data_IF_943517721560
#
_entry.id   IF_943517721560
#
_cell.length_a   1.000
_cell.length_b   1.000
_cell.length_c   1.000
_cell.angle_alpha   90.00
_cell.angle_beta   90.00
_cell.angle_gamma   90.00
#
_symmetry.space_group_name_H-M   'P 1'
#
loop_
_entity.id
_entity.type
_entity.pdbx_description
1 polymer ?
#
# COMPACT_ATOMS: atom_id res chain seq x y z
N UNK A 1 8.78 5.09 -12.07
CA UNK A 1 7.51 5.50 -12.40
C UNK A 1 6.39 3.95 -12.09
N UNK A 2 6.91 3.23 -12.77
CA UNK A 2 6.19 1.87 -12.65
C UNK A 2 5.38 1.70 -11.18
N UNK A 3 6.31 1.74 -9.77
CA UNK A 3 5.86 1.68 -8.85
C UNK A 3 4.40 3.12 -8.80
N UNK A 4 4.60 4.04 -9.14
CA UNK A 4 3.77 5.16 -8.60
C UNK A 4 1.82 4.97 -9.78
N UNK A 5 2.39 4.39 -10.98
CA UNK A 5 1.17 3.43 -11.55
C UNK A 5 0.44 2.93 -11.05
N UNK A 6 1.02 1.79 -10.49
CA UNK A 6 1.04 0.14 -9.89
C UNK A 6 -0.06 1.13 -8.66
N UNK A 7 0.66 1.44 -7.62
CA UNK A 7 0.56 1.44 -6.31
C UNK A 7 -0.12 3.44 -5.91
N UNK A 8 -0.04 3.79 -7.10
CA UNK A 8 -0.64 5.27 -6.90
C UNK A 8 -2.05 4.98 -7.45
N UNK A 9 -2.59 4.15 -8.35
CA UNK A 9 -3.55 4.10 -9.06
C UNK A 9 -4.96 3.27 -8.00
N UNK A 10 -4.30 2.19 -7.44
CA UNK A 10 -4.58 1.64 -6.24
C UNK A 10 -4.92 2.35 -5.13
N UNK A 11 -3.95 3.25 -4.90
CA UNK A 11 -4.77 3.72 -3.63
C UNK A 11 -5.48 5.08 -4.08
N UNK A 12 -5.25 5.68 -5.02
CA UNK A 12 -6.15 6.78 -5.65
C UNK A 12 -7.87 5.53 -5.89
N UNK A 13 -7.99 4.90 -6.02
CA UNK A 13 -9.10 3.80 -6.20
C UNK A 13 -9.87 3.78 -5.03
N UNK A 14 -8.94 3.75 -3.79
CA UNK A 14 -9.74 3.78 -2.37
C UNK A 14 -9.79 4.86 -1.92
N UNK A 15 -9.15 5.76 -1.64
CA UNK A 15 -8.88 7.21 -1.59
C UNK A 15 -9.78 8.17 -1.90
N UNK A 16 -9.80 8.13 -3.15
CA UNK A 16 -10.26 9.47 -4.23
C UNK A 16 -9.24 10.13 -4.81
N UNK A 17 -8.97 10.51 -5.87
CA UNK A 17 -8.07 11.60 -6.40
C UNK A 17 -7.41 12.80 -5.59
N UNK A 18 -8.25 13.22 -4.81
CA UNK A 18 -8.28 14.12 -3.95
C UNK A 18 -7.19 14.07 -3.12
N UNK A 19 -7.19 12.83 -1.89
CA UNK A 19 -6.96 12.51 -1.02
C UNK A 19 -5.45 11.84 -1.48
N UNK A 20 -5.22 10.81 -2.96
CA UNK A 20 -3.83 10.56 -3.10
C UNK A 20 -3.21 11.63 -3.89
N UNK A 21 -3.18 13.03 -3.98
CA UNK A 21 -2.49 13.99 -4.75
C UNK A 21 -2.43 14.61 -3.47
N UNK A 22 -2.94 14.66 -2.29
CA UNK A 22 -2.48 15.56 -0.97
C UNK A 22 -1.32 14.42 -0.41
N UNK A 23 -1.61 13.16 -0.52
CA UNK A 23 -0.69 12.07 0.12
C UNK A 23 0.41 12.21 -0.25
N UNK A 24 0.38 12.17 -1.76
CA UNK A 24 1.44 12.17 -2.82
C UNK A 24 2.86 13.62 -2.61
N UNK A 25 1.88 14.57 -2.62
CA UNK A 25 2.56 15.99 -2.65
C UNK A 25 3.09 16.14 -0.87
N UNK A 26 2.31 15.93 -0.01
CA UNK A 26 2.42 16.18 1.60
C UNK A 26 3.73 15.17 1.63
N UNK A 27 3.71 13.92 1.31
CA UNK A 27 4.93 12.45 1.32
C UNK A 27 6.27 13.16 0.33
N UNK A 28 6.26 13.93 -0.56
CA UNK A 28 7.21 14.44 -1.22
C UNK A 28 7.76 15.36 -0.87
N UNK A 29 6.80 16.42 -0.37
CA UNK A 29 7.46 17.58 0.14
C UNK A 29 8.09 17.01 1.87
N UNK A 30 7.50 16.46 2.32
CA UNK A 30 8.30 15.93 4.18
C UNK A 30 9.11 15.25 3.80
N UNK A 31 9.48 14.68 2.58
CA UNK A 31 10.78 13.64 1.83
C UNK A 31 11.83 14.45 2.03
N UNK A 32 11.34 15.66 0.81
CA UNK A 32 12.09 16.93 0.26
C UNK A 32 13.08 17.46 1.79
N UNK A 33 11.70 17.71 2.78
CA UNK A 33 12.54 18.92 3.67
C UNK A 33 13.47 18.19 4.52
N UNK A 34 13.36 16.34 4.77
CA UNK A 34 14.03 15.81 5.71
C UNK A 34 15.43 15.15 4.56
N UNK A 35 15.25 14.87 3.85
CA UNK A 35 16.49 15.04 2.12
C UNK A 35 17.90 16.15 2.47
N UNK A 36 17.49 17.34 3.06
CA UNK A 36 17.95 18.33 2.72
C UNK A 36 19.20 18.74 4.04
N UNK A 37 18.76 18.00 4.42
CA UNK A 37 19.82 17.61 6.06
C UNK A 37 20.57 16.50 5.88
N UNK A 38 20.41 15.57 5.10
CA UNK A 38 21.65 14.42 4.65
C UNK A 38 22.21 14.67 3.08
N UNK A 39 21.64 15.25 2.00
CA UNK A 39 21.99 15.11 0.94
C UNK A 39 22.54 16.63 0.55
N UNK A 40 23.21 17.00 -0.27
CA UNK A 40 23.63 18.17 -1.24
C UNK A 40 22.74 18.23 -2.32
N UNK A 41 22.76 17.00 -2.90
CA UNK A 41 20.93 17.29 -3.73
C UNK A 41 20.14 15.85 -3.99
N UNK A 42 19.09 16.16 -4.16
CA UNK A 42 17.93 14.92 -4.45
C UNK A 42 16.84 16.11 -5.62
N UNK A 43 17.33 14.21 -6.40
CA UNK A 43 15.84 14.40 -7.63
C UNK A 43 15.18 12.95 -7.34
N UNK A 44 13.75 13.33 -7.39
CA UNK A 44 13.18 11.78 -7.61
C UNK A 44 11.78 12.36 -6.88
N UNK A 45 10.63 11.41 -7.40
CA UNK A 45 9.32 10.94 -7.15
C UNK A 45 9.45 9.87 -6.04
N UNK A 46 10.67 9.54 -5.39
CA UNK A 46 10.47 8.06 -4.84
C UNK A 46 9.90 8.14 -3.13
N UNK A 47 10.53 9.41 -2.54
CA UNK A 47 9.78 9.57 -1.24
C UNK A 47 8.30 9.70 -1.30
N UNK A 48 8.06 10.61 -1.94
CA UNK A 48 6.68 10.50 -2.47
C UNK A 48 5.47 8.91 -2.69
N UNK A 49 6.50 8.20 -3.26
CA UNK A 49 6.01 6.89 -3.57
C UNK A 49 6.01 6.13 -2.44
N UNK A 50 6.77 6.00 -1.37
CA UNK A 50 7.49 5.50 -0.67
C UNK A 50 6.33 6.02 0.58
N UNK A 51 5.86 7.32 0.51
CA UNK A 51 4.39 7.88 1.24
C UNK A 51 3.51 7.09 0.61
N UNK A 52 2.68 7.01 -0.18
CA UNK A 52 2.15 6.16 -1.09
C UNK A 52 1.36 4.80 -0.40
N UNK A 53 2.72 3.99 -0.51
CA UNK A 53 3.11 3.03 -0.10
C UNK A 53 2.79 2.37 1.24
N UNK A 54 3.47 3.85 1.91
CA UNK A 54 3.39 3.76 3.93
C UNK A 54 1.33 3.90 4.17
N UNK A 55 0.52 4.80 3.56
CA UNK A 55 -0.60 5.06 3.31
C UNK A 55 -1.24 3.07 2.83
N UNK A 56 -1.00 2.70 1.81
CA UNK A 56 -1.11 1.74 1.66
C UNK A 56 -1.00 0.52 2.68
N UNK A 57 0.30 0.44 3.03
CA UNK A 57 0.15 -0.35 4.00
C UNK A 57 -0.09 -0.70 5.69
N UNK A 58 -1.32 1.01 5.45
CA UNK A 58 -1.79 1.06 6.71
C UNK A 58 -3.03 1.08 6.70
N UNK A 59 -3.88 1.01 5.47
CA UNK A 59 -5.21 1.22 4.84
C UNK A 59 -5.61 -0.32 4.15
N UNK A 60 -4.66 -0.91 3.92
CA UNK A 60 -4.52 -2.47 3.21
C UNK A 60 -3.45 -3.46 3.53
N UNK A 61 -3.40 -3.54 5.08
CA UNK A 61 -2.07 -4.64 5.40
C UNK A 61 -1.90 -6.07 4.36
N UNK A 62 -3.18 -6.36 4.49
CA UNK A 62 -3.40 -7.96 3.94
C UNK A 62 -3.26 -8.11 2.69
N UNK A 63 -3.45 -6.98 1.78
CA UNK A 63 -3.50 -6.78 0.12
C UNK A 63 -2.23 -7.31 -0.25
N UNK A 64 -2.35 -8.19 -0.89
CA UNK A 64 -1.24 -9.11 -2.00
C UNK A 64 -0.36 -8.44 -2.94
N UNK A 65 0.86 -8.30 -2.79
CA UNK A 65 1.79 -7.10 -3.18
C UNK A 65 3.03 -8.26 -4.11
N UNK A 66 3.46 -7.78 -5.14
CA UNK A 66 4.54 -8.66 -5.66
C UNK A 66 5.85 -7.29 -5.73
N UNK A 67 6.53 -7.91 -4.44
CA UNK A 67 7.98 -7.63 -4.46
C UNK A 67 9.06 -8.44 -4.29
N UNK A 68 10.04 -8.17 -4.89
CA UNK A 68 11.59 -8.95 -4.76
C UNK A 68 10.93 -10.24 -5.32
N UNK A 69 10.37 -10.55 -6.34
CA UNK A 69 10.10 -11.88 -7.07
C UNK A 69 8.98 -12.86 -6.36
N UNK A 70 8.53 -12.01 -4.84
CA UNK A 70 7.54 -12.86 -4.37
C UNK A 70 6.59 -12.07 -4.18
N UNK A 71 5.15 -12.80 -3.87
CA UNK A 71 3.80 -12.06 -3.68
C UNK A 71 3.83 -12.16 -1.88
N UNK A 72 3.79 -11.09 -1.28
CA UNK A 72 4.06 -11.16 -0.06
C UNK A 72 2.73 -9.92 0.53
N UNK A 73 1.87 -10.09 1.57
CA UNK A 73 1.20 -9.17 2.35
C UNK A 73 1.52 -7.51 2.08
N UNK A 74 1.00 -6.42 1.64
CA UNK A 74 1.31 -4.96 1.97
C UNK A 74 2.34 -4.86 2.88
N UNK A 75 1.95 -5.45 4.04
CA UNK A 75 2.54 -4.78 5.48
C UNK A 75 4.01 -5.86 5.29
N UNK A 76 4.04 -6.81 4.66
CA UNK A 76 5.67 -7.10 4.86
C UNK A 76 6.33 -6.33 3.75
N UNK A 77 5.99 -6.43 2.84
CA UNK A 77 6.77 -5.32 1.97
C UNK A 77 7.02 -4.30 2.46
N UNK A 78 6.05 -3.56 3.19
CA UNK A 78 6.66 -2.20 4.22
C UNK A 78 7.90 -2.18 4.60
N UNK A 79 7.83 -3.34 5.33
CA UNK A 79 9.13 -3.79 6.58
C UNK A 79 9.83 -4.01 5.76
N UNK A 80 9.92 -4.80 4.62
CA UNK A 80 10.50 -5.76 3.83
C UNK A 80 11.94 -4.44 3.29
N UNK A 81 10.91 -2.76 2.45
CA UNK A 81 11.85 -2.03 2.03
C UNK A 81 11.99 -0.94 2.92
N UNK A 82 11.68 -0.94 3.98
CA UNK A 82 11.67 0.05 5.11
C UNK A 82 13.33 -0.68 5.87
N UNK A 83 13.55 -1.95 5.75
CA UNK A 83 14.75 -2.61 6.28
C UNK A 83 16.18 -2.20 5.69
N UNK A 84 15.88 -2.76 4.08
CA UNK A 84 16.51 -2.02 2.62
C UNK A 84 17.05 -0.70 2.88
N UNK A 85 15.83 0.41 3.22
CA UNK A 85 16.80 1.82 2.79
C UNK A 85 17.41 1.89 4.32
N UNK A 86 16.75 1.48 5.33
CA UNK A 86 17.62 1.29 7.17
C UNK A 86 18.94 1.30 6.99
N UNK A 87 19.12 -0.33 6.10
CA UNK A 87 20.31 -0.67 6.16
C UNK A 87 21.13 0.36 5.05
N UNK A 88 20.68 0.46 3.92
CA UNK A 88 20.98 1.44 3.15
C UNK A 88 21.77 2.88 3.29
N UNK A 89 21.14 3.11 4.55
CA UNK A 89 21.56 4.43 5.28
C UNK A 89 23.12 4.29 5.62
N UNK A 90 23.67 3.14 6.00
CA UNK A 90 24.81 2.62 5.95
C UNK A 90 25.75 2.58 4.73
N UNK A 91 25.39 2.55 3.71
CA UNK A 91 26.54 1.78 2.23
C UNK A 91 26.03 3.43 1.68
N UNK A 92 27.32 3.99 1.42
CA UNK A 92 27.51 5.26 -0.10
C UNK A 92 26.76 4.66 -1.16
N UNK A 93 25.61 4.82 -1.58
CA UNK A 93 25.06 4.65 -3.18
C UNK A 93 24.28 5.87 -3.40
N UNK A 94 23.81 5.59 -4.34
CA UNK A 94 23.02 7.06 -5.16
C UNK A 94 21.53 7.02 -4.60
N UNK A 95 21.19 6.66 -3.74
CA UNK A 95 19.79 6.47 -3.20
C UNK A 95 19.70 7.12 -2.07
N UNK A 96 18.35 8.19 -1.91
CA UNK A 96 18.26 9.16 -0.70
C UNK A 96 17.32 8.24 0.10
N UNK A 97 17.86 7.05 0.92
CA UNK A 97 17.27 6.29 1.78
C UNK A 97 16.40 7.29 3.12
N UNK A 98 17.19 8.29 3.68
CA UNK A 98 16.47 9.19 4.50
C UNK A 98 15.46 10.06 3.80
N UNK A 99 14.99 9.86 2.65
CA UNK A 99 14.22 10.81 2.35
C UNK A 99 13.32 9.30 1.55
N UNK A 100 13.58 8.15 1.52
CA UNK A 100 12.68 7.36 1.50
C UNK A 100 11.94 6.81 2.81
N UNK A 101 12.48 6.77 3.87
CA UNK A 101 12.41 6.56 5.10
C UNK A 101 11.54 7.80 5.84
N UNK A 102 11.56 8.72 5.35
CA UNK A 102 10.99 9.78 5.62
C UNK A 102 9.85 9.96 5.30
N UNK A 103 9.78 9.48 3.88
CA UNK A 103 8.07 9.17 3.11
C UNK A 103 7.13 7.90 3.75
N UNK A 104 7.62 6.70 4.05
CA UNK A 104 7.52 5.90 4.48
C UNK A 104 6.65 6.14 6.18
N UNK A 105 7.43 6.88 7.24
CA UNK A 105 7.04 7.34 7.96
C UNK A 105 5.80 8.21 8.05
N UNK A 106 6.31 10.10 7.03
CA UNK A 106 4.87 10.48 6.61
C UNK A 106 3.79 9.72 6.04
N UNK A 107 3.78 8.47 5.47
CA UNK A 107 2.57 7.70 4.74
C UNK A 107 1.82 7.18 6.24
N UNK A 108 2.50 6.44 7.09
CA UNK A 108 2.20 5.64 8.00
C UNK A 108 1.46 6.26 8.93
N UNK A 109 1.66 7.31 9.31
CA UNK A 109 0.89 8.31 10.00
C UNK A 109 -0.28 8.93 9.41
N UNK A 110 -0.33 9.53 7.89
CA UNK A 110 -1.66 9.72 7.35
C UNK A 110 -2.49 8.60 7.01
N UNK A 111 -2.00 7.51 6.85
CA UNK A 111 -2.58 5.91 7.01
C UNK A 111 -3.47 5.90 7.97
N UNK A 112 -2.79 6.25 9.28
CA UNK A 112 -3.43 6.11 10.28
C UNK A 112 -4.89 7.01 10.69
N UNK A 113 -4.80 8.05 9.80
CA UNK A 113 -5.65 9.56 10.02
C UNK A 113 -7.06 8.86 9.10
N UNK A 114 -6.45 8.14 8.07
CA UNK A 114 -7.40 7.82 6.68
C UNK A 114 -8.07 6.80 6.91
N UNK A 115 -7.60 5.80 7.73
CA UNK A 115 -7.90 4.36 7.98
C UNK A 115 -9.49 4.19 8.47
N UNK A 116 -9.62 4.97 9.89
CA UNK A 116 -11.01 5.01 10.52
C UNK A 116 -12.37 4.87 8.98
N UNK A 117 -11.95 5.42 7.74
CA UNK A 117 -12.81 6.03 6.74
C UNK A 117 -12.88 4.97 5.68
N UNK A 118 -11.64 4.47 5.78
CA UNK A 118 -11.09 3.77 4.23
C UNK A 118 -10.96 2.22 4.96
N UNK A 119 -11.51 1.77 6.22
CA UNK A 119 -11.29 0.35 6.29
C UNK A 119 -12.20 -0.47 5.84
N UNK A 120 -11.56 -1.49 4.99
CA UNK A 120 -13.01 -2.43 4.48
C UNK A 120 -13.50 -3.00 5.95
N UNK A 121 -15.10 -2.84 5.90
CA UNK A 121 -15.78 -3.21 6.57
C UNK A 121 -16.26 -4.63 5.90
N UNK A 122 -16.26 -5.63 6.53
CA UNK A 122 -16.51 -6.92 5.77
C UNK A 122 -18.04 -6.61 6.49
N UNK A 123 -18.96 -6.66 5.49
CA UNK A 123 -20.89 -6.88 5.27
C UNK A 123 -20.05 -8.39 6.23
N UNK A 124 -20.87 -8.74 7.54
CA UNK A 124 -21.28 -9.97 8.21
C UNK A 124 -21.91 -10.83 6.91
N UNK A 125 -21.62 -11.74 6.08
CA UNK A 125 -22.19 -12.51 5.38
C UNK A 125 -23.58 -13.27 5.81
N UNK A 126 -24.96 -12.57 5.60
CA UNK A 126 -26.04 -12.65 6.61
C UNK A 126 -26.52 -14.07 6.13
N UNK A 127 -25.98 -15.26 5.73
CA UNK A 127 -26.04 -16.57 5.03
C UNK A 127 -27.28 -16.73 4.28
N UNK A 128 -26.95 -15.83 3.13
CA UNK A 128 -27.70 -16.34 1.77
C UNK A 128 -26.84 -17.35 0.97
N UNK A 129 -26.18 -17.78 1.23
CA UNK A 129 -25.51 -18.91 0.81
C UNK A 129 -26.93 -19.85 0.59
N UNK A 130 -26.78 -20.67 -0.45
CA UNK A 130 -27.49 -21.76 -0.59
C UNK A 130 -28.09 -22.70 0.14
N UNK A 131 -28.84 -23.25 0.94
CA UNK A 131 -28.85 -23.84 2.31
C UNK A 131 -28.48 -25.64 0.98
N UNK A 132 -28.28 -26.26 2.00
CA UNK A 132 -27.28 -27.97 1.48
C UNK A 132 -28.46 -28.22 0.69
N UNK A 133 -29.91 -28.08 1.16
CA UNK A 133 -30.92 -28.96 0.23
C UNK A 133 -30.90 -27.72 -1.10
N UNK A 134 -30.81 -26.32 -0.92
CA UNK A 134 -31.23 -25.46 -1.95
C UNK A 134 -30.03 -25.67 -3.20
N UNK A 135 -28.56 -25.99 -2.90
CA UNK A 135 -27.67 -26.64 -3.72
C UNK A 135 -27.57 -27.85 -3.83
N UNK A 136 -28.17 -28.80 -3.08
CA UNK A 136 -28.26 -30.05 -3.64
C UNK A 136 -30.06 -30.29 -4.88
N UNK A 137 -30.84 -29.52 -4.91
CA UNK A 137 -31.95 -29.22 -5.33
C UNK A 137 -31.09 -28.35 -7.17
N UNK A 138 -30.64 -28.12 -6.75
CA UNK A 138 -29.54 -27.22 -8.18
C UNK A 138 -28.98 -28.21 -8.90
N UNK A 139 -28.13 -29.09 -8.25
CA UNK A 139 -26.79 -29.95 -8.55
C UNK A 139 -27.99 -31.05 -9.24
N UNK A 140 -28.66 -31.26 -8.84
CA UNK A 140 -29.48 -32.83 -9.46
C UNK A 140 -30.33 -31.73 -10.73
N UNK A 141 -30.87 -30.75 -10.76
CA UNK A 141 -31.83 -29.96 -11.90
C UNK A 141 -30.75 -29.71 -13.06
N UNK A 142 -29.30 -29.27 -12.41
CA UNK A 142 -28.30 -28.58 -13.93
C UNK A 142 -27.07 -29.53 -13.95
N UNK A 143 -26.70 -30.46 -13.16
CA UNK A 143 -25.44 -30.92 -13.29
C UNK A 143 -25.79 -32.26 -13.70
N UNK A 144 -27.19 -32.92 -13.66
CA UNK A 144 -27.03 -34.15 -13.82
C UNK A 144 -26.52 -35.46 -13.48
N UNK A 145 -26.33 -35.60 -12.65
CA UNK A 145 -25.44 -36.36 -11.36
C UNK A 145 -26.60 -37.79 -11.72
N UNK A 146 -26.37 -38.44 -12.67
CA UNK A 146 -26.75 -39.99 -12.87
C UNK A 146 -26.39 -40.84 -11.55
#
# INVERSE_FOLDING_TARGET
MFALALFGSVLESIVGWRNFLIVFFSAGFFSGIVSVFFYSSVVGASGAIFGVLGVLGMIRPKMAVWAMGVSMPMVAAIVLWTAIDLVGTFYPDQTAHFGHLSGIAFGLIAGLVLRKKYKIVKKKDEGKGLTKEELDEWEEKYMNKR
#
